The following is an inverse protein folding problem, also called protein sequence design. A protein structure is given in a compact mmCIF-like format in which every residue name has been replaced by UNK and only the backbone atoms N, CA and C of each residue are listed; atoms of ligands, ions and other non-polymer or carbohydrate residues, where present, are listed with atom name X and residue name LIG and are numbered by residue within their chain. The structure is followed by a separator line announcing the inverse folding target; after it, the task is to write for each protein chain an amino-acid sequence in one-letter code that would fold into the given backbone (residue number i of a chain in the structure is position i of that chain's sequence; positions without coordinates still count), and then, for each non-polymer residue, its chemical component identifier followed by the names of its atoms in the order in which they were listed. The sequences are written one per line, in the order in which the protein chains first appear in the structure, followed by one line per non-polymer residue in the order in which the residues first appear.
data_IF_512098725740
#
_entry.id   IF_512098725740
#
_cell.length_a   1.000
_cell.length_b   1.000
_cell.length_c   1.000
_cell.angle_alpha   90.00
_cell.angle_beta   90.00
_cell.angle_gamma   90.00
#
_symmetry.space_group_name_H-M   'P 1'
#
loop_
_entity.id
_entity.type
_entity.pdbx_description
1 polymer ?
#
# COMPACT_ATOMS: atom_id res chain seq x y z
N UNK A 1 -7.63 3.00 -21.20
CA UNK A 1 -7.28 2.15 -20.37
C UNK A 1 -7.69 0.72 -20.21
N UNK A 2 -7.59 -0.38 -20.48
CA UNK A 2 -7.78 -1.87 -20.47
C UNK A 2 -7.32 -2.45 -19.19
N UNK A 3 -7.42 -1.51 -18.12
CA UNK A 3 -6.36 -2.33 -16.25
C UNK A 3 -7.83 -3.42 -16.49
N UNK A 4 -7.13 -4.61 -16.15
CA UNK A 4 -8.40 -5.27 -15.76
C UNK A 4 -8.36 -5.14 -13.78
N UNK A 5 -9.45 -5.35 -13.50
CA UNK A 5 -9.60 -5.31 -12.26
C UNK A 5 -8.56 -5.98 -11.66
N UNK A 6 -8.23 -6.06 -9.88
CA UNK A 6 -7.42 -6.82 -9.81
C UNK A 6 -7.88 -7.89 -9.17
N UNK A 7 -7.63 -8.72 -9.25
CA UNK A 7 -7.36 -10.05 -8.80
C UNK A 7 -7.72 -10.44 -7.02
N UNK A 8 -8.13 -11.71 -6.40
CA UNK A 8 -7.99 -11.79 -5.28
C UNK A 8 -6.60 -11.50 -4.22
N UNK A 9 -5.72 -11.59 -5.16
CA UNK A 9 -4.17 -11.87 -4.37
C UNK A 9 -3.84 -10.61 -4.14
N UNK A 10 -4.19 -9.56 -5.31
CA UNK A 10 -3.92 -8.18 -5.61
C UNK A 10 -4.98 -7.69 -4.25
N UNK A 11 -5.75 -8.11 -4.44
CA UNK A 11 -6.96 -6.94 -3.36
C UNK A 11 -6.02 -7.34 -2.18
N UNK A 12 -5.58 -8.39 -1.56
CA UNK A 12 -5.21 -8.78 -0.46
C UNK A 12 -3.84 -7.84 0.28
N UNK A 13 -3.09 -8.20 -1.42
CA UNK A 13 -1.89 -7.33 -0.94
C UNK A 13 -2.14 -5.93 -0.83
N UNK A 14 -2.89 -5.18 -1.45
CA UNK A 14 -3.16 -3.61 -1.45
C UNK A 14 -3.95 -3.23 -0.06
N UNK A 15 -4.60 -4.17 0.71
CA UNK A 15 -5.27 -4.11 1.95
C UNK A 15 -4.04 -4.14 2.80
N UNK A 16 -3.00 -4.95 2.91
CA UNK A 16 -1.82 -5.28 3.48
C UNK A 16 -1.36 -3.52 3.60
N UNK A 17 -0.91 -3.00 2.39
CA UNK A 17 -0.04 -2.32 2.26
C UNK A 17 -0.88 -0.71 3.28
N UNK A 18 -2.63 -0.84 3.00
CA UNK A 18 -3.18 0.17 3.53
C UNK A 18 -3.22 0.01 5.02
N UNK A 19 -3.09 -1.24 5.64
CA UNK A 19 -3.31 -1.89 7.04
C UNK A 19 -1.61 -1.35 7.33
N UNK A 20 -0.42 -1.33 7.58
CA UNK A 20 0.56 -0.82 7.90
C UNK A 20 0.53 0.29 7.70
N UNK A 21 0.52 1.06 6.75
CA UNK A 21 0.13 2.65 6.51
C UNK A 21 -0.74 3.56 7.43
N UNK A 22 -2.31 2.47 7.80
CA UNK A 22 -3.03 3.31 8.57
C UNK A 22 -2.74 2.99 10.07
N UNK A 23 -1.63 2.08 10.20
CA UNK A 23 -1.42 1.29 11.50
C UNK A 23 -0.36 2.17 12.12
N UNK A 24 0.67 2.67 10.83
CA UNK A 24 1.62 3.36 11.48
C UNK A 24 1.52 5.17 11.41
N UNK A 25 0.66 5.55 11.27
CA UNK A 25 0.35 6.90 11.11
C UNK A 25 -1.20 7.43 11.49
N UNK A 26 -2.19 7.07 10.30
CA UNK A 26 -3.89 7.25 10.55
C UNK A 26 -4.82 6.62 9.79
N UNK A 27 -5.86 6.81 10.10
CA UNK A 27 -6.45 5.87 8.95
C UNK A 27 -6.37 6.27 7.67
N UNK A 28 -6.23 8.30 7.29
CA UNK A 28 -6.42 8.67 6.47
C UNK A 28 -4.97 8.35 5.26
N UNK A 29 -3.89 7.93 6.16
CA UNK A 29 -3.00 7.70 5.27
C UNK A 29 -2.67 5.97 4.42
N UNK A 30 -3.89 5.31 4.59
CA UNK A 30 -3.64 4.42 3.74
C UNK A 30 -4.40 4.82 1.95
N UNK A 31 -5.71 5.09 2.04
CA UNK A 31 -5.70 5.58 0.84
C UNK A 31 -4.45 6.46 -0.35
N UNK A 32 -3.47 7.33 0.70
CA UNK A 32 -2.20 7.86 0.28
C UNK A 32 -1.38 7.33 -0.26
N UNK A 33 -1.50 6.24 0.62
CA UNK A 33 -0.09 4.89 0.04
C UNK A 33 -0.44 4.37 -1.28
N UNK A 34 -1.70 3.78 -1.02
CA UNK A 34 -2.14 2.94 -2.40
C UNK A 34 -2.38 3.87 -3.59
N UNK A 35 -2.75 4.97 -3.41
CA UNK A 35 -2.72 6.09 -4.71
C UNK A 35 -0.86 6.20 -4.93
N UNK A 36 -0.02 6.56 -4.17
CA UNK A 36 0.82 6.60 -4.57
C UNK A 36 2.21 5.13 -4.83
N UNK A 37 1.44 4.48 -4.32
CA UNK A 37 2.08 2.94 -5.12
C UNK A 37 1.68 2.69 -6.10
N UNK A 38 0.50 3.01 -6.77
CA UNK A 38 -0.10 2.86 -8.01
C UNK A 38 0.24 4.21 -8.92
N UNK A 39 0.24 5.39 -8.56
CA UNK A 39 0.84 6.47 -9.55
C UNK A 39 2.86 6.06 -9.83
N UNK A 40 2.91 5.67 -8.98
CA UNK A 40 4.42 4.84 -9.02
C UNK A 40 4.92 4.29 -10.03
N UNK A 41 3.89 3.05 -10.07
CA UNK A 41 3.99 2.01 -10.73
C UNK A 41 4.73 0.51 -9.90
N UNK A 42 5.01 0.80 -9.11
CA UNK A 42 5.87 0.06 -8.26
C UNK A 42 4.47 -1.66 -7.98
N UNK A 43 5.68 -2.06 -7.20
CA UNK A 43 4.98 -4.11 -6.94
C UNK A 43 4.66 -3.50 -5.96
N UNK A 44 3.29 -4.17 -5.82
CA UNK A 44 2.74 -4.19 -4.44
C UNK A 44 3.93 -5.10 -3.18
N UNK A 45 4.81 -6.05 -3.09
CA UNK A 45 5.39 -6.28 -2.23
C UNK A 45 6.62 -5.50 -2.18
N UNK A 46 6.91 -4.24 -3.29
CA UNK A 46 8.14 -3.59 -2.88
C UNK A 46 7.25 -2.21 -2.04
N UNK A 47 5.92 -1.77 -2.26
CA UNK A 47 5.48 -0.75 -1.71
C UNK A 47 5.13 -1.17 -0.13
N UNK A 48 4.84 -2.25 0.69
CA UNK A 48 4.40 -3.16 1.20
C UNK A 48 5.93 -2.91 2.34
N UNK A 49 7.14 -3.64 1.85
CA UNK A 49 8.43 -3.49 2.37
C UNK A 49 8.48 -2.40 2.77
N UNK A 50 8.65 -1.00 1.84
CA UNK A 50 8.59 0.63 1.94
C UNK A 50 8.44 1.25 2.90
N UNK A 51 6.81 0.55 2.84
CA UNK A 51 6.01 1.06 4.22
C UNK A 51 6.07 0.29 5.66
N UNK A 52 6.53 -0.90 5.26
CA UNK A 52 7.03 -1.44 6.76
C UNK A 52 7.82 -0.83 7.52
N UNK A 53 9.29 -0.15 6.65
CA UNK A 53 10.53 0.29 6.94
C UNK A 53 10.07 1.37 7.40
N UNK A 54 8.92 2.40 7.05
CA UNK A 54 8.82 3.77 6.91
C UNK A 54 7.88 3.76 8.37
N UNK A 55 6.97 2.54 8.58
CA UNK A 55 6.51 2.76 9.69
C UNK A 55 7.07 1.69 10.77
N UNK A 56 8.42 1.16 11.14
CA UNK A 56 9.61 1.05 11.75
C UNK A 56 10.36 2.30 12.14
N UNK A 57 10.22 3.17 11.56
CA UNK A 57 11.38 4.53 11.74
C UNK A 57 10.68 5.30 12.76
N UNK A 58 8.93 5.26 12.33
CA UNK A 58 8.27 6.34 13.41
C UNK A 58 7.30 5.27 14.67
N UNK A 59 7.75 3.95 14.64
CA UNK A 59 7.40 3.89 15.66
C UNK A 59 8.04 4.16 17.00
#
# INVERSE_FOLDING_TARGET
MDQPAPDRAQIDQILELAGVAAHASARQAAPVACWMAGVAGWDLADAIRIAEKVAAETA
#
